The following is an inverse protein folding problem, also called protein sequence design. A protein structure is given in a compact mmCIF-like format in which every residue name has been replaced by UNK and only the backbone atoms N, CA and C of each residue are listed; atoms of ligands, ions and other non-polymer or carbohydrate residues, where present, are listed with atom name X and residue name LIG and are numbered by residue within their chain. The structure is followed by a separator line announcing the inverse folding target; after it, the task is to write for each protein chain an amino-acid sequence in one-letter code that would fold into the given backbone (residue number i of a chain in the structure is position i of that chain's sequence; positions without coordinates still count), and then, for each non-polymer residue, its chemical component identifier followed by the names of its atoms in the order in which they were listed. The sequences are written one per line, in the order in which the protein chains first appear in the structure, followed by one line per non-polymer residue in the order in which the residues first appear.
data_IF_058668999836
#
_entry.id   IF_058668999836
#
_cell.length_a   1.000
_cell.length_b   1.000
_cell.length_c   1.000
_cell.angle_alpha   90.00
_cell.angle_beta   90.00
_cell.angle_gamma   90.00
#
_symmetry.space_group_name_H-M   'P 1'
#
loop_
_entity.id
_entity.type
_entity.pdbx_description
1 polymer ?
#
# COMPACT_ATOMS: atom_id res chain seq x y z
N UNK A 1 -22.67 6.70 20.06
CA UNK A 1 -22.34 5.08 19.77
C UNK A 1 -21.95 5.08 18.50
N UNK A 2 -19.99 5.40 18.90
CA UNK A 2 -19.05 3.72 19.25
C UNK A 2 -18.49 3.66 17.07
N UNK A 3 -17.32 4.32 16.95
CA UNK A 3 -17.01 4.08 16.17
C UNK A 3 -15.72 3.09 15.90
N UNK A 4 -15.90 2.33 17.23
CA UNK A 4 -15.45 1.37 17.50
C UNK A 4 -14.08 0.10 16.82
N UNK A 5 -15.06 -0.70 15.24
CA UNK A 5 -14.45 -1.41 14.75
C UNK A 5 -13.41 -0.10 13.63
N UNK A 6 -13.29 1.00 13.15
CA UNK A 6 -12.49 1.42 12.24
C UNK A 6 -11.03 2.15 13.18
N UNK A 7 -11.18 2.60 14.51
CA UNK A 7 -9.92 2.45 15.14
C UNK A 7 -9.04 1.72 14.74
N UNK A 8 -9.36 0.48 15.54
CA UNK A 8 -8.34 -1.22 15.23
C UNK A 8 -8.05 -1.32 13.91
N UNK A 9 -9.09 -0.98 12.81
CA UNK A 9 -8.72 -1.52 11.58
C UNK A 9 -7.24 -0.29 11.35
N UNK A 10 -7.23 0.91 11.55
CA UNK A 10 -6.74 1.60 11.24
C UNK A 10 -5.23 1.67 11.81
N UNK A 11 -5.33 1.09 13.01
CA UNK A 11 -4.14 1.19 13.85
C UNK A 11 -3.11 0.04 14.03
N UNK A 12 -4.20 -0.97 13.19
CA UNK A 12 -3.78 -2.53 12.83
C UNK A 12 -2.93 -2.44 11.24
N UNK A 13 -3.45 -1.36 10.29
CA UNK A 13 -2.82 -1.44 9.24
C UNK A 13 -1.58 -0.83 9.25
N UNK A 14 -1.47 0.43 10.32
CA UNK A 14 0.07 0.90 9.96
C UNK A 14 1.07 0.18 11.13
N UNK A 15 0.82 -0.68 11.52
CA UNK A 15 1.78 -1.37 12.55
C UNK A 15 2.13 -2.36 11.45
N UNK A 16 1.08 -2.98 10.46
CA UNK A 16 1.47 -4.07 9.62
C UNK A 16 2.03 -3.69 8.69
N UNK A 17 2.00 -2.40 8.18
CA UNK A 17 2.53 -1.53 7.19
C UNK A 17 4.47 -1.15 7.77
N UNK A 18 4.39 -1.10 8.80
CA UNK A 18 5.90 -0.77 9.53
C UNK A 18 6.79 -2.58 9.78
N UNK A 19 5.98 -3.28 10.25
CA UNK A 19 5.91 -4.74 10.01
C UNK A 19 6.63 -5.29 8.60
N UNK A 20 5.93 -5.00 7.38
CA UNK A 20 6.47 -5.38 6.38
C UNK A 20 7.82 -4.41 5.91
N UNK A 21 7.41 -3.50 6.48
CA UNK A 21 9.33 -2.57 6.01
C UNK A 21 10.00 -2.67 6.71
N UNK A 22 10.29 -3.58 8.13
CA UNK A 22 11.27 -4.13 8.77
C UNK A 22 11.27 -5.44 7.62
N UNK A 23 10.70 -5.89 7.57
CA UNK A 23 10.75 -7.06 7.17
C UNK A 23 11.45 -6.97 5.28
N UNK A 24 10.93 -5.63 4.66
CA UNK A 24 11.86 -5.35 3.28
C UNK A 24 13.15 -5.24 3.48
N UNK A 25 13.47 -4.16 4.44
CA UNK A 25 14.48 -3.32 4.54
C UNK A 25 15.79 -4.01 5.06
N UNK A 26 15.14 -6.03 5.86
CA UNK A 26 16.29 -6.67 6.58
C UNK A 26 16.47 -5.60 7.93
N UNK A 27 15.60 -4.94 8.63
CA UNK A 27 16.46 -4.40 9.31
C UNK A 27 15.33 -4.77 10.80
N UNK A 28 15.68 -4.18 11.68
CA UNK A 28 14.99 -4.49 13.12
C UNK A 28 13.54 -4.37 12.82
N UNK A 29 12.34 -4.85 13.87
CA UNK A 29 11.15 -4.73 13.69
C UNK A 29 11.27 -3.29 14.61
N UNK A 30 12.17 -3.07 15.34
CA UNK A 30 12.16 -1.31 16.28
C UNK A 30 12.45 -0.12 15.58
N UNK A 31 13.23 -0.44 14.26
CA UNK A 31 13.73 0.56 13.40
C UNK A 31 12.15 1.56 12.65
N UNK A 32 11.36 0.59 12.64
CA UNK A 32 10.11 0.86 12.20
C UNK A 32 9.03 1.06 13.14
N UNK A 33 9.48 0.36 14.51
CA UNK A 33 8.42 1.09 15.33
C UNK A 33 7.72 2.27 15.31
N UNK A 34 6.27 1.90 15.50
CA UNK A 34 4.94 3.38 15.52
C UNK A 34 4.86 3.82 16.84
N UNK A 35 4.87 5.36 17.06
CA UNK A 35 5.13 6.40 18.05
C UNK A 35 3.63 5.73 18.76
N UNK A 36 3.34 6.09 19.12
CA UNK A 36 2.05 6.34 20.53
C UNK A 36 1.20 7.10 19.53
N UNK A 37 1.96 8.64 19.25
CA UNK A 37 1.08 9.20 18.68
C UNK A 37 0.03 9.48 17.44
N UNK A 38 1.07 8.46 16.95
CA UNK A 38 -0.07 8.10 15.83
C UNK A 38 -0.91 7.08 15.34
N UNK A 39 -0.98 6.39 16.75
CA UNK A 39 -2.02 4.99 17.00
C UNK A 39 -3.22 5.87 17.46
N UNK A 40 -2.64 7.11 18.77
CA UNK A 40 -4.15 7.88 18.56
C UNK A 40 -4.55 8.63 18.18
N UNK A 41 -3.89 9.35 17.07
CA UNK A 41 -4.20 9.55 15.82
C UNK A 41 -5.61 9.26 14.99
N UNK A 42 -5.86 7.55 15.31
CA UNK A 42 -6.05 6.52 14.29
C UNK A 42 -7.01 6.35 15.64
N UNK A 43 -7.47 6.87 16.62
CA UNK A 43 -8.42 7.00 17.85
C UNK A 43 -8.20 6.18 19.15
N UNK A 44 -7.26 5.42 19.07
CA UNK A 44 -6.67 4.54 20.45
C UNK A 44 -6.71 5.64 21.59
N UNK A 45 -7.00 4.83 22.15
CA UNK A 45 -6.82 5.61 23.63
C UNK A 45 -5.92 4.16 24.76
N UNK A 46 -5.76 5.03 26.00
CA UNK A 46 -4.97 4.43 26.99
C UNK A 46 -5.09 2.68 27.30
N UNK A 47 -6.80 2.70 27.37
CA UNK A 47 -7.31 1.70 27.48
C UNK A 47 -7.29 0.32 26.02
N UNK A 48 -7.32 0.83 25.09
CA UNK A 48 -7.13 -0.05 23.82
C UNK A 48 -5.42 -0.80 23.65
N UNK A 49 -4.58 0.66 24.57
CA UNK A 49 -3.35 0.38 24.32
C UNK A 49 -2.90 -1.18 25.34
N UNK A 50 -3.66 -0.92 26.15
CA UNK A 50 -3.30 -2.14 27.16
C UNK A 50 -3.74 -3.21 26.87
N UNK A 51 -5.08 -3.28 25.92
CA UNK A 51 -5.95 -4.00 25.59
C UNK A 51 -5.07 -5.20 24.08
N UNK A 52 -4.21 -4.10 23.54
CA UNK A 52 -3.32 -4.83 22.54
C UNK A 52 -2.01 -5.23 22.79
N UNK A 53 -1.69 -4.62 24.24
CA UNK A 53 -0.87 -5.41 24.77
C UNK A 53 -0.92 -7.17 25.72
N UNK A 54 -2.00 -6.38 25.95
CA UNK A 54 -2.67 -7.65 26.91
C UNK A 54 -3.11 -9.05 26.07
N UNK A 55 -3.51 -8.33 24.80
CA UNK A 55 -3.63 -9.58 23.79
C UNK A 55 -2.27 -10.61 23.42
N UNK A 56 -1.66 -9.90 23.82
CA UNK A 56 -0.05 -10.09 22.79
C UNK A 56 0.33 -9.74 21.22
N UNK A 57 -0.64 -8.78 20.95
CA UNK A 57 -0.66 -7.89 19.84
C UNK A 57 0.86 -7.11 19.11
N UNK A 58 1.24 -6.37 20.32
CA UNK A 58 2.13 -5.51 19.94
C UNK A 58 2.99 -5.67 21.43
N UNK A 59 4.29 -5.29 20.73
CA UNK A 59 5.40 -5.37 21.38
C UNK A 59 5.47 -3.92 22.12
N UNK A 60 5.75 -2.78 23.16
CA UNK A 60 6.00 -1.55 23.28
C UNK A 60 7.28 -1.76 24.36
N UNK A 61 7.84 0.20 24.21
CA UNK A 61 9.14 0.25 24.45
C UNK A 61 8.75 1.98 24.50
N UNK A 62 9.38 2.58 25.51
CA UNK A 62 10.57 3.70 25.64
C UNK A 62 10.84 4.58 24.21
N UNK A 63 11.29 5.05 23.76
CA UNK A 63 12.14 5.84 22.75
C UNK A 63 13.02 6.38 23.50
N UNK A 64 14.45 6.32 23.49
CA UNK A 64 15.65 7.01 24.44
C UNK A 64 16.46 7.67 23.28
N UNK A 65 16.64 6.96 22.13
CA UNK A 65 17.09 8.18 20.92
C UNK A 65 17.71 9.32 21.34
N UNK A 66 18.87 9.57 20.82
CA UNK A 66 19.73 10.59 21.49
C UNK A 66 20.03 11.25 20.52
N UNK A 67 20.50 12.80 20.46
CA UNK A 67 20.86 13.40 18.97
C UNK A 67 22.38 13.04 18.58
N UNK A 68 22.45 12.49 17.39
CA UNK A 68 23.71 12.02 17.26
C UNK A 68 23.94 10.34 17.27
N UNK A 69 22.72 9.41 17.57
CA UNK A 69 22.49 7.77 17.81
C UNK A 69 22.35 7.55 16.18
N UNK A 70 23.25 6.74 15.75
CA UNK A 70 22.81 5.86 14.34
C UNK A 70 22.06 4.78 14.22
N UNK A 71 20.58 5.38 14.76
CA UNK A 71 19.53 4.30 14.59
C UNK A 71 18.19 4.78 15.93
N UNK A 72 17.44 3.93 16.32
CA UNK A 72 16.42 3.74 17.25
C UNK A 72 16.96 2.91 18.32
N UNK A 73 16.79 4.05 19.27
CA UNK A 73 17.22 2.45 20.68
C UNK A 73 15.89 3.08 21.51
N UNK A 74 15.13 2.23 22.55
CA UNK A 74 14.33 1.52 23.15
C UNK A 74 14.83 1.05 24.44
N UNK A 75 14.06 1.47 25.41
CA UNK A 75 13.96 1.08 26.64
C UNK A 75 12.46 0.09 27.13
N UNK A 76 12.62 -0.56 27.59
CA UNK A 76 11.56 -1.80 28.43
C UNK A 76 10.84 -0.58 29.27
N UNK A 77 9.45 -0.42 29.52
CA UNK A 77 8.96 0.67 30.85
C UNK A 77 7.81 -0.42 31.34
N UNK A 78 7.93 -1.67 31.29
CA UNK A 78 7.12 -2.79 32.19
C UNK A 78 5.80 -2.92 31.02
N UNK A 79 5.11 -3.83 31.59
CA UNK A 79 3.89 -4.49 30.29
C UNK A 79 2.82 -3.17 30.34
N UNK A 80 2.59 -2.70 31.26
CA UNK A 80 1.22 -1.37 31.08
C UNK A 80 1.81 -0.12 31.13
N UNK A 81 2.91 0.24 31.34
CA UNK A 81 3.49 1.58 31.31
C UNK A 81 3.89 2.25 30.05
N UNK A 82 3.06 3.50 29.90
CA UNK A 82 2.81 3.76 28.47
C UNK A 82 3.53 5.65 28.61
N UNK A 83 4.23 6.05 27.87
CA UNK A 83 4.54 7.87 28.13
C UNK A 83 4.81 8.00 26.62
N UNK A 84 4.75 9.44 26.30
CA UNK A 84 4.54 10.16 25.02
C UNK A 84 5.15 9.52 24.54
N UNK A 85 6.69 9.45 24.38
CA UNK A 85 7.36 8.36 23.80
C UNK A 85 7.31 7.03 23.39
N UNK A 86 6.06 6.48 23.90
CA UNK A 86 6.42 4.99 23.72
C UNK A 86 6.03 4.91 22.02
N UNK A 87 6.93 3.57 21.89
CA UNK A 87 6.74 3.01 20.39
C UNK A 87 6.07 1.43 20.49
N UNK A 88 5.54 1.07 19.25
CA UNK A 88 4.85 -0.16 19.36
C UNK A 88 5.81 -0.96 17.90
N UNK A 89 5.95 -2.34 17.97
CA UNK A 89 6.21 -3.38 17.15
C UNK A 89 4.91 -4.31 17.34
N UNK A 90 5.05 -4.90 16.09
CA UNK A 90 3.65 -6.11 15.63
C UNK A 90 4.62 -7.36 16.69
N UNK A 91 3.74 -8.29 17.46
CA UNK A 91 4.24 -9.60 17.48
C UNK A 91 3.23 -10.79 16.44
N UNK A 92 4.16 -11.79 16.11
CA UNK A 92 3.51 -12.87 15.28
C UNK A 92 2.18 -13.26 15.43
N UNK A 93 1.98 -13.08 16.30
CA UNK A 93 0.26 -13.38 16.36
C UNK A 93 -1.05 -11.89 16.25
N UNK A 94 0.20 -10.81 16.80
CA UNK A 94 -0.38 -9.22 16.03
C UNK A 94 -0.37 -8.75 14.44
N UNK A 95 0.42 -9.77 14.12
CA UNK A 95 0.46 -9.36 12.40
C UNK A 95 -0.62 -10.87 12.07
N UNK A 96 -0.98 -11.50 12.29
CA UNK A 96 -1.84 -12.79 12.02
C UNK A 96 -3.71 -11.62 12.25
N UNK A 97 -3.13 -11.07 13.38
CA UNK A 97 -4.63 -10.46 14.31
C UNK A 97 -4.91 -8.92 12.89
N UNK A 98 -3.70 -8.20 12.90
CA UNK A 98 -3.81 -7.15 11.73
C UNK A 98 -4.37 -7.81 10.48
N UNK A 99 -4.03 -8.74 10.24
CA UNK A 99 -4.25 -9.27 8.54
C UNK A 99 -5.57 -9.32 8.29
N UNK A 100 -5.92 -10.45 9.75
CA UNK A 100 -7.16 -10.79 9.79
C UNK A 100 -8.22 -9.75 9.92
N UNK A 101 -8.35 -8.21 10.88
CA UNK A 101 -8.52 -7.26 10.82
C UNK A 101 -9.62 -6.52 9.61
N UNK A 102 -8.06 -6.29 8.93
CA UNK A 102 -7.98 -5.71 7.52
C UNK A 102 -8.77 -6.72 6.43
N UNK A 103 -8.57 -7.91 6.31
CA UNK A 103 -9.94 -8.45 5.42
C UNK A 103 -11.09 -8.75 5.46
N UNK A 104 -11.64 -8.73 6.85
CA UNK A 104 -13.24 -8.59 7.60
C UNK A 104 -13.68 -7.47 6.66
N UNK A 105 -13.38 -6.23 7.41
CA UNK A 105 -13.48 -4.82 7.09
C UNK A 105 -13.51 -5.14 4.98
N UNK A 106 -12.53 -5.28 4.18
CA UNK A 106 -12.65 -5.64 2.91
C UNK A 106 -13.86 -5.88 2.51
N UNK A 107 -14.22 -7.33 2.80
CA UNK A 107 -15.72 -8.24 2.44
C UNK A 107 -16.90 -7.33 2.89
N UNK A 108 -16.91 -7.11 4.22
CA UNK A 108 -17.67 -6.15 3.97
C UNK A 108 -18.62 -4.85 3.45
N UNK A 109 -17.19 -4.11 2.83
CA UNK A 109 -17.20 -3.11 2.02
C UNK A 109 -17.27 -3.54 0.68
N UNK A 110 -17.32 -4.64 0.50
CA UNK A 110 -17.22 -5.48 -0.99
C UNK A 110 -19.05 -5.47 -1.59
N UNK A 111 -19.58 -6.00 -0.03
CA UNK A 111 -21.26 -6.64 -0.60
C UNK A 111 -22.07 -5.28 -0.26
N UNK A 112 -21.56 -4.07 0.30
CA UNK A 112 -21.99 -3.10 0.42
C UNK A 112 -22.31 -2.35 -1.14
N UNK A 113 -21.01 -2.54 -1.90
CA UNK A 113 -20.93 -1.55 -3.17
C UNK A 113 -21.50 -2.47 -4.40
N UNK A 114 -22.18 -4.04 -3.87
CA UNK A 114 -23.02 -4.49 -5.20
C UNK A 114 -24.33 -4.23 -4.97
N UNK A 115 -24.39 -4.15 -3.79
CA UNK A 115 -25.88 -3.70 -3.36
C UNK A 115 -26.69 -2.96 -4.45
N UNK A 116 -25.83 -1.75 -3.77
CA UNK A 116 -25.91 -0.04 -4.63
C UNK A 116 -26.47 0.35 -5.81
N UNK A 117 -25.44 -0.77 -7.12
CA UNK A 117 -25.46 -0.81 -8.07
C UNK A 117 -26.49 -1.49 -8.73
N UNK A 118 -27.42 -2.24 -8.49
CA UNK A 118 -28.51 -3.12 -8.84
C UNK A 118 -29.70 -1.96 -8.92
N UNK A 119 -29.67 -1.25 -8.52
CA UNK A 119 -31.29 -0.12 -9.22
C UNK A 119 -31.01 0.64 -10.02
N UNK A 120 -29.86 1.36 -10.36
CA UNK A 120 -29.93 2.28 -11.27
C UNK A 120 -29.68 2.16 -13.21
N UNK A 121 -29.67 0.46 -13.37
CA UNK A 121 -29.73 -0.28 -14.52
C UNK A 121 -31.03 -0.84 -14.72
N UNK A 122 -32.18 0.18 -15.04
CA UNK A 122 -33.31 -0.50 -16.22
C UNK A 122 -33.40 0.81 -16.96
N UNK A 123 -33.37 0.92 -18.07
CA UNK A 123 -33.71 1.42 -19.29
C UNK A 123 -33.14 1.01 -20.69
N UNK A 124 -33.25 -0.06 -21.49
CA UNK A 124 -32.96 -0.16 -22.67
C UNK A 124 -34.33 0.33 -23.78
N UNK A 125 -34.10 0.80 -24.81
CA UNK A 125 -34.38 0.19 -25.85
C UNK A 125 -33.11 0.18 -26.82
N UNK A 126 -32.65 -1.13 -27.48
CA UNK A 126 -33.27 -1.76 -29.15
C UNK A 126 -32.41 -0.95 -30.36
N UNK A 127 -31.65 -1.54 -30.81
CA UNK A 127 -32.25 -1.99 -32.72
C UNK A 127 -30.55 -2.42 -33.21
N UNK A 128 -30.99 -3.06 -34.19
CA UNK A 128 -30.46 -4.09 -34.47
C UNK A 128 -29.95 -3.87 -35.70
N UNK A 129 -28.19 -4.94 -36.09
CA UNK A 129 -28.51 -5.10 -37.34
C UNK A 129 -27.24 -5.95 -37.86
N UNK A 130 -26.78 -6.68 -38.56
CA UNK A 130 -26.20 -7.84 -39.44
C UNK A 130 -24.68 -7.06 -40.23
N UNK A 131 -23.54 -8.31 -40.22
CA UNK A 131 -22.74 -7.82 -41.18
C UNK A 131 -21.02 -8.99 -41.06
N UNK A 132 -21.32 -10.35 -41.19
CA UNK A 132 -20.33 -10.96 -41.62
C UNK A 132 -19.10 -10.92 -42.49
N UNK A 133 -17.99 -10.81 -41.69
CA UNK A 133 -16.41 -11.75 -42.82
C UNK A 133 -15.41 -11.62 -42.21
N UNK A 134 -14.73 -13.44 -42.25
CA UNK A 134 -13.59 -13.24 -41.52
C UNK A 134 -12.42 -13.46 -43.03
N UNK A 135 -11.52 -12.80 -42.13
CA UNK A 135 -10.30 -12.61 -42.78
C UNK A 135 -9.30 -12.90 -41.43
N UNK A 136 -7.77 -13.19 -41.86
CA UNK A 136 -6.72 -13.95 -40.66
C UNK A 136 -6.46 -12.12 -40.30
N UNK A 137 -6.50 -11.40 -39.67
CA UNK A 137 -5.79 -10.67 -39.36
C UNK A 137 -4.05 -10.62 -38.68
N UNK A 138 -3.14 -10.27 -40.06
CA UNK A 138 -1.76 -10.26 -39.11
C UNK A 138 -2.05 -9.33 -37.66
N UNK A 139 -1.33 -10.16 -36.85
CA UNK A 139 -1.00 -9.46 -35.20
C UNK A 139 -0.52 -8.32 -35.10
N UNK A 140 -1.47 -7.19 -35.35
CA UNK A 140 -0.59 -6.00 -34.94
C UNK A 140 -0.78 -5.89 -33.32
N UNK A 141 0.87 -5.67 -32.74
CA UNK A 141 0.17 -5.77 -31.37
C UNK A 141 -0.14 -4.28 -31.10
N UNK A 142 -1.15 -5.42 -29.85
CA UNK A 142 -2.51 -4.38 -29.22
C UNK A 142 -2.03 -3.57 -28.77
N UNK A 143 -2.56 -2.20 -28.70
CA UNK A 143 -1.52 -1.55 -27.40
C UNK A 143 -2.05 -1.94 -25.68
N UNK A 144 -0.93 -2.04 -25.41
CA UNK A 144 -1.57 -2.33 -23.90
C UNK A 144 -1.79 -1.06 -23.03
N UNK A 145 -3.27 -1.66 -22.45
CA UNK A 145 -3.96 -0.24 -21.79
C UNK A 145 -3.79 -0.78 -20.56
N UNK A 146 -2.74 0.12 -19.83
CA UNK A 146 -2.29 0.29 -18.44
C UNK A 146 -3.44 1.16 -18.19
N UNK A 147 -3.63 0.48 -16.45
CA UNK A 147 -4.59 2.08 -15.77
C UNK A 147 -4.32 1.62 -14.51
N UNK A 148 -4.35 2.93 -13.59
CA UNK A 148 -4.05 3.16 -12.46
C UNK A 148 -5.27 3.78 -12.05
N UNK A 149 -6.04 3.06 -11.14
CA UNK A 149 -7.18 3.62 -10.65
C UNK A 149 -6.60 4.05 -9.22
N UNK A 150 -6.57 5.35 -8.43
CA UNK A 150 -6.40 6.07 -7.35
C UNK A 150 -7.43 5.76 -6.28
N UNK A 151 -8.33 5.76 -7.16
CA UNK A 151 -9.90 5.67 -5.58
C UNK A 151 -9.68 4.29 -5.27
N UNK A 152 -9.56 3.20 -6.06
CA UNK A 152 -9.80 1.74 -5.66
C UNK A 152 -8.24 1.24 -5.47
N UNK A 153 -7.13 2.11 -5.81
CA UNK A 153 -5.59 1.93 -5.68
C UNK A 153 -5.48 0.55 -6.54
N UNK A 154 -5.62 0.49 -7.67
CA UNK A 154 -5.38 -0.68 -8.39
C UNK A 154 -4.76 -0.40 -9.70
N UNK A 155 -3.97 -1.39 -9.80
CA UNK A 155 -2.98 -0.75 -11.49
C UNK A 155 -3.20 -2.38 -12.50
N UNK A 156 -3.92 -1.99 -13.19
CA UNK A 156 -4.53 -2.59 -14.09
C UNK A 156 -3.48 -2.85 -15.50
N UNK A 157 -3.48 -4.09 -16.19
CA UNK A 157 -2.66 -3.90 -17.63
C UNK A 157 -3.52 -5.36 -18.38
N UNK A 158 -4.61 -4.57 -19.22
CA UNK A 158 -5.61 -4.97 -20.19
C UNK A 158 -6.36 -6.16 -19.36
N UNK A 159 -7.12 -5.21 -18.47
CA UNK A 159 -8.03 -5.46 -17.34
C UNK A 159 -7.54 -6.55 -16.30
N UNK A 160 -6.54 -6.96 -16.02
CA UNK A 160 -5.78 -7.94 -15.12
C UNK A 160 -5.56 -7.15 -14.42
N UNK A 161 -5.50 -7.49 -13.11
CA UNK A 161 -5.23 -6.99 -12.07
C UNK A 161 -3.15 -7.57 -11.60
N UNK A 162 -2.77 -6.31 -12.23
CA UNK A 162 -1.27 -6.21 -11.58
C UNK A 162 -0.45 -6.12 -10.16
N UNK A 163 -1.13 -5.20 -9.67
CA UNK A 163 -1.13 -4.83 -8.20
C UNK A 163 -1.96 -4.44 -7.44
N UNK A 164 -2.34 -4.06 -6.14
CA UNK A 164 -3.75 -3.82 -5.56
C UNK A 164 -3.05 -3.16 -3.74
N UNK A 165 -2.80 -1.69 -4.11
CA UNK A 165 -2.34 -1.59 -3.04
C UNK A 165 -3.73 -1.27 -1.75
N UNK A 166 -3.08 -1.57 -0.49
CA UNK A 166 -4.37 -2.00 0.38
C UNK A 166 -3.94 -0.56 1.10
N UNK A 167 -3.11 0.19 1.00
CA UNK A 167 -3.00 1.61 1.73
C UNK A 167 -2.11 2.74 0.69
N UNK A 168 -2.31 4.05 1.56
CA UNK A 168 -1.64 5.32 0.63
C UNK A 168 -0.36 5.09 0.56
N UNK A 169 0.52 4.29 -0.68
CA UNK A 169 2.26 3.91 -0.72
C UNK A 169 1.71 5.40 -1.51
N UNK A 170 2.94 6.33 -0.42
CA UNK A 170 2.28 7.75 -1.37
C UNK A 170 3.44 7.83 -2.43
N UNK A 171 5.07 7.61 -2.65
CA UNK A 171 5.55 7.37 -3.31
C UNK A 171 5.00 6.94 -4.51
N UNK A 172 5.09 5.21 -4.50
CA UNK A 172 4.02 4.15 -5.60
C UNK A 172 3.50 5.09 -5.84
N UNK A 173 2.43 5.65 -5.21
CA UNK A 173 0.73 6.52 -6.08
C UNK A 173 1.39 7.67 -6.73
N UNK A 174 2.31 8.44 -6.13
CA UNK A 174 2.94 9.70 -7.14
C UNK A 174 2.97 9.13 -8.33
N UNK A 175 4.28 7.91 -8.30
CA UNK A 175 4.77 7.33 -9.53
C UNK A 175 3.82 6.97 -10.77
N UNK A 176 2.95 6.43 -10.26
CA UNK A 176 1.33 5.64 -10.71
C UNK A 176 0.50 6.80 -11.02
N UNK A 177 0.22 7.96 -10.50
CA UNK A 177 -0.44 9.36 -10.69
C UNK A 177 0.35 9.60 -11.83
N UNK A 178 1.26 10.39 -11.72
CA UNK A 178 2.50 10.75 -12.62
C UNK A 178 2.07 9.94 -14.13
N UNK A 179 2.20 8.60 -13.92
CA UNK A 179 1.89 7.90 -15.53
C UNK A 179 0.80 7.69 -15.69
N UNK A 180 -0.36 8.12 -14.84
CA UNK A 180 -1.98 7.89 -15.13
C UNK A 180 -2.28 9.32 -15.93
N UNK A 181 -1.34 10.45 -15.33
CA UNK A 181 -1.23 11.44 -15.81
C UNK A 181 -1.32 12.28 -17.38
N UNK A 182 0.09 11.75 -17.84
CA UNK A 182 0.96 11.49 -18.49
C UNK A 182 0.48 10.48 -20.01
N UNK A 183 -0.74 9.97 -19.37
CA UNK A 183 -1.32 8.88 -20.48
C UNK A 183 -0.05 7.60 -20.60
N UNK A 184 0.66 7.07 -19.56
CA UNK A 184 1.53 6.16 -19.71
C UNK A 184 2.79 6.23 -20.71
N UNK A 185 3.48 7.48 -20.79
CA UNK A 185 4.39 7.22 -21.58
C UNK A 185 5.26 6.26 -21.42
N UNK A 186 6.36 5.73 -22.45
CA UNK A 186 7.57 4.86 -22.21
C UNK A 186 8.52 5.82 -20.96
N UNK A 187 8.34 7.09 -20.96
CA UNK A 187 9.51 7.45 -19.50
C UNK A 187 8.71 8.65 -19.22
N UNK A 188 8.66 8.81 -17.42
CA UNK A 188 8.19 9.99 -17.62
C UNK A 188 9.75 10.32 -16.31
N UNK A 189 10.33 11.67 -15.92
CA UNK A 189 10.56 12.28 -14.70
C UNK A 189 10.43 11.93 -13.42
N UNK A 190 11.24 11.80 -12.05
CA UNK A 190 11.08 11.98 -11.16
C UNK A 190 9.81 12.60 -10.58
N UNK A 191 8.46 11.71 -9.86
CA UNK A 191 7.85 12.67 -9.55
C UNK A 191 7.68 12.83 -8.18
N UNK A 192 8.67 12.04 -7.31
CA UNK A 192 8.15 11.60 -5.80
C UNK A 192 9.15 12.80 -5.37
N UNK A 193 8.57 13.42 -3.93
CA UNK A 193 8.58 14.65 -3.50
C UNK A 193 10.51 14.85 -2.72
N UNK A 194 10.99 15.71 -2.67
CA UNK A 194 12.21 15.65 -2.35
C UNK A 194 12.31 15.22 -0.47
N UNK A 195 13.19 14.60 -0.21
CA UNK A 195 13.20 14.39 1.28
C UNK A 195 14.25 14.76 1.87
N UNK A 196 14.87 15.45 2.86
CA UNK A 196 16.24 16.35 3.22
C UNK A 196 17.19 15.41 3.53
N UNK A 197 16.74 14.57 3.98
CA UNK A 197 17.47 13.05 4.72
C UNK A 197 17.68 11.90 3.86
N UNK A 198 17.35 11.71 2.64
CA UNK A 198 17.60 10.93 1.96
C UNK A 198 17.98 11.26 0.24
N UNK A 199 19.25 10.17 -0.39
CA UNK A 199 18.81 10.34 -1.43
C UNK A 199 18.28 10.37 -2.66
N UNK A 200 18.01 11.12 -3.63
CA UNK A 200 17.39 10.75 -4.47
C UNK A 200 16.65 9.78 -5.26
N UNK A 201 18.14 9.47 -5.66
CA UNK A 201 18.35 8.25 -6.53
C UNK A 201 17.99 6.96 -6.08
N UNK A 202 18.67 6.90 -4.26
CA UNK A 202 18.20 5.65 -3.59
C UNK A 202 16.62 5.57 -3.37
N UNK A 203 16.43 7.18 -3.18
CA UNK A 203 14.74 7.00 -3.10
C UNK A 203 13.63 6.35 -4.19
N UNK A 204 14.14 7.11 -5.80
CA UNK A 204 13.46 6.59 -6.43
C UNK A 204 13.89 5.12 -6.91
N UNK A 205 15.23 4.34 -6.71
CA UNK A 205 15.63 3.19 -6.62
C UNK A 205 14.24 1.96 -5.95
N UNK A 206 14.65 2.44 -5.08
CA UNK A 206 13.48 1.65 -3.38
C UNK A 206 12.07 1.52 -3.63
N UNK A 207 11.90 2.57 -4.67
CA UNK A 207 10.42 2.80 -4.93
C UNK A 207 9.76 2.10 -6.01
N UNK A 208 10.62 1.75 -6.51
CA UNK A 208 10.41 1.00 -8.19
C UNK A 208 10.59 -0.33 -7.71
N UNK A 209 11.23 -0.57 -6.87
CA UNK A 209 12.16 -1.83 -6.48
C UNK A 209 10.82 -2.49 -5.32
N UNK A 210 10.12 -1.41 -4.79
CA UNK A 210 8.96 -1.61 -4.53
C UNK A 210 7.39 -2.33 -5.04
N UNK A 211 7.60 -1.15 -6.20
CA UNK A 211 6.29 -1.10 -7.42
C UNK A 211 6.64 -2.58 -8.10
N UNK A 212 7.65 -3.16 -8.49
CA UNK A 212 7.97 -4.42 -9.14
C UNK A 212 7.43 -5.74 -8.07
N UNK A 213 7.86 -5.52 -6.94
CA UNK A 213 7.67 -7.17 -5.96
C UNK A 213 5.99 -6.47 -5.69
N UNK A 214 5.30 -7.83 -4.87
CA UNK A 214 4.61 -8.09 -4.38
C UNK A 214 3.24 -8.12 -5.83
N UNK A 215 3.31 -8.01 -7.07
CA UNK A 215 2.79 -7.85 -8.37
C UNK A 215 1.68 -9.00 -7.64
N UNK A 216 0.23 -9.53 -7.87
CA UNK A 216 -0.55 -10.64 -8.08
C UNK A 216 -0.51 -11.23 -9.23
N UNK A 217 -0.27 -10.23 -10.64
CA UNK A 217 -0.04 -10.51 -11.64
C UNK A 217 1.44 -10.16 -12.68
N UNK A 218 2.56 -10.72 -12.17
CA UNK A 218 3.53 -10.32 -13.11
C UNK A 218 3.72 -9.61 -14.42
N UNK A 219 3.41 -8.89 -14.63
CA UNK A 219 3.09 -8.32 -15.98
C UNK A 219 3.37 -7.12 -16.70
N UNK A 220 4.08 -6.54 -15.48
CA UNK A 220 5.04 -4.98 -15.91
C UNK A 220 5.92 -5.39 -14.92
N UNK A 221 7.13 -4.60 -15.46
CA UNK A 221 8.09 -4.86 -15.07
C UNK A 221 8.64 -2.59 -15.26
N UNK A 222 8.90 -2.16 -13.74
CA UNK A 222 9.44 -0.77 -13.59
C UNK A 222 10.89 -0.82 -13.62
N UNK A 223 11.57 0.25 -14.51
CA UNK A 223 12.93 0.70 -14.11
C UNK A 223 13.42 1.79 -13.88
N UNK A 224 14.87 2.27 -13.73
CA UNK A 224 14.93 3.23 -13.86
C UNK A 224 15.60 3.72 -15.27
N UNK A 225 15.66 5.04 -15.57
CA UNK A 225 16.31 5.27 -17.06
C UNK A 225 17.71 5.14 -16.86
N UNK A 226 18.39 5.00 -15.98
CA UNK A 226 19.53 5.12 -16.26
C UNK A 226 20.23 6.43 -15.70
N UNK A 227 19.41 7.46 -15.38
CA UNK A 227 20.34 8.89 -14.84
C UNK A 227 20.11 8.86 -13.34
N UNK A 228 19.18 7.92 -12.89
CA UNK A 228 17.81 8.13 -11.20
C UNK A 228 17.42 9.46 -11.34
N UNK A 229 17.14 10.34 -12.54
CA UNK A 229 15.89 11.08 -12.87
C UNK A 229 14.80 10.84 -13.56
N UNK A 230 14.44 9.64 -13.95
CA UNK A 230 13.49 8.93 -14.20
C UNK A 230 13.22 7.70 -14.21
N UNK A 231 11.88 7.09 -14.40
CA UNK A 231 11.36 5.69 -14.74
C UNK A 231 10.52 5.36 -16.10
N UNK A 232 11.05 4.38 -16.02
CA UNK A 232 10.14 3.57 -17.70
C UNK A 232 9.59 2.22 -17.00
N UNK A 233 8.87 1.76 -18.27
CA UNK A 233 7.60 0.41 -18.00
C UNK A 233 8.15 -0.60 -19.26
N UNK A 234 8.41 -2.08 -18.66
CA UNK A 234 8.50 -2.79 -19.83
C UNK A 234 6.97 -3.84 -19.47
N UNK A 235 6.30 -4.49 -20.59
CA UNK A 235 5.54 -5.38 -20.47
C UNK A 235 6.78 -6.65 -20.44
N UNK A 236 6.28 -7.53 -19.53
CA UNK A 236 6.81 -8.74 -19.36
C UNK A 236 5.68 -10.27 -19.60
N UNK A 237 5.97 -10.83 -20.65
CA UNK A 237 5.55 -12.09 -20.88
C UNK A 237 5.63 -12.82 -19.57
N UNK A 238 4.03 -13.57 -19.39
CA UNK A 238 4.12 -14.80 -18.23
C UNK A 238 5.16 -15.84 -18.95
N UNK A 239 6.14 -16.84 -18.31
CA UNK A 239 6.61 -17.77 -18.09
C UNK A 239 5.69 -18.61 -17.97
#
# INVERSE_FOLDING_TARGET
MSDSPNKFIRAFSMLLEAYDYAADTQSTLWDFAVPIRSLKECGLDWSDFRWLARKGFVRHAQEVTLLGDDGRDFRATGDLTFTRRTCFVLTESGVLAAAGACNKQRNADSVNVFSKNLVAKSRRPFAEDDGQAAGPSLTTPQPHIIQWDTNSRQLHMNGKLVKRFKWPAANQEALLNAFQEEHWPQRIDDPLPPQTDQDPKRRLADTIKCLNRKQINRLLQFHGDGTGEGVIWEVIEPA
#
